data_IF_678974506637
#
_entry.id   IF_678974506637
#
_cell.length_a   1.000
_cell.length_b   1.000
_cell.length_c   1.000
_cell.angle_alpha   90.00
_cell.angle_beta   90.00
_cell.angle_gamma   90.00
#
_symmetry.space_group_name_H-M   'P 1'
#
loop_
_entity.id
_entity.type
_entity.pdbx_description
1 polymer ?
#
# COMPACT_ATOMS: atom_id res chain seq x y z
N UNK A 1 -24.76 3.62 14.28
CA UNK A 1 -24.70 5.26 13.12
C UNK A 1 -23.50 4.66 12.30
N UNK A 2 -23.53 5.04 11.11
CA UNK A 2 -23.08 4.54 9.81
C UNK A 2 -21.60 5.66 10.21
N UNK A 3 -20.33 5.07 10.25
CA UNK A 3 -19.11 5.82 10.30
C UNK A 3 -19.22 6.47 8.92
N UNK A 4 -18.62 7.67 9.55
CA UNK A 4 -18.76 9.45 8.41
C UNK A 4 -17.31 9.36 7.90
N UNK A 5 -16.68 9.41 7.32
CA UNK A 5 -15.09 9.91 6.53
C UNK A 5 -15.29 11.01 5.47
N UNK A 6 -14.67 11.93 5.77
CA UNK A 6 -14.33 12.96 4.42
C UNK A 6 -13.15 12.42 3.65
N UNK A 7 -13.52 12.10 2.65
CA UNK A 7 -12.77 11.97 1.85
C UNK A 7 -11.64 13.24 0.61
N UNK A 8 -12.18 14.61 1.17
CA UNK A 8 -11.10 15.47 0.80
C UNK A 8 -9.69 16.00 1.00
N UNK A 9 -9.33 14.95 1.85
CA UNK A 9 -7.83 15.44 2.02
C UNK A 9 -7.26 13.96 1.90
N UNK A 10 -6.05 13.94 2.27
CA UNK A 10 -5.18 12.96 1.31
C UNK A 10 -4.48 12.58 3.18
N UNK A 11 -4.59 11.37 4.21
CA UNK A 11 -4.66 11.12 5.02
C UNK A 11 -2.95 10.81 5.66
N UNK A 12 -2.07 11.19 6.52
CA UNK A 12 -1.00 10.73 7.08
C UNK A 12 -1.11 9.85 7.79
N UNK A 13 -0.23 8.85 7.91
CA UNK A 13 -0.29 7.30 8.10
C UNK A 13 -1.03 7.26 10.06
N UNK A 14 -0.85 8.05 10.80
CA UNK A 14 -1.45 8.12 11.63
C UNK A 14 -3.52 8.13 11.86
N UNK A 15 -3.65 9.52 11.16
CA UNK A 15 -5.17 9.36 10.81
C UNK A 15 -5.58 8.21 10.01
N UNK A 16 -5.02 7.64 8.79
CA UNK A 16 -4.95 6.08 7.86
C UNK A 16 -5.20 5.29 9.16
N UNK A 17 -4.54 5.27 10.11
CA UNK A 17 -4.38 4.28 11.14
C UNK A 17 -5.69 4.43 12.20
N UNK A 18 -6.29 5.71 12.52
CA UNK A 18 -7.29 5.77 13.44
C UNK A 18 -8.53 5.45 12.11
N UNK A 19 -8.65 6.04 11.19
CA UNK A 19 -9.94 5.58 10.22
C UNK A 19 -9.71 4.13 9.81
N UNK A 20 -9.37 3.65 9.73
CA UNK A 20 -8.74 1.95 9.63
C UNK A 20 -9.38 1.02 11.01
N UNK A 21 -9.10 1.84 11.89
CA UNK A 21 -9.42 1.27 13.35
C UNK A 21 -10.49 1.39 13.54
N UNK A 22 -11.09 2.66 13.66
CA UNK A 22 -12.61 3.30 13.64
C UNK A 22 -13.65 2.64 12.73
N UNK A 23 -13.58 2.49 11.98
CA UNK A 23 -13.51 1.30 11.06
C UNK A 23 -13.78 -0.13 11.15
N UNK A 24 -13.26 -0.61 11.58
CA UNK A 24 -12.92 -2.34 12.33
C UNK A 24 -14.05 -1.95 13.42
N UNK A 25 -13.76 -1.15 14.51
CA UNK A 25 -14.42 -1.23 15.65
C UNK A 25 -16.20 -1.17 15.63
N UNK A 26 -16.21 0.27 14.17
CA UNK A 26 -17.88 0.26 14.57
C UNK A 26 -18.61 -0.98 13.83
N UNK A 27 -17.44 -2.19 12.96
CA UNK A 27 -18.01 -3.22 12.33
C UNK A 27 -17.87 -4.45 12.45
N UNK A 28 -17.99 -4.80 13.94
CA UNK A 28 -16.93 -5.72 14.63
C UNK A 28 -17.29 -7.38 13.73
N UNK A 29 -18.48 -7.46 13.41
CA UNK A 29 -18.89 -8.96 13.22
C UNK A 29 -18.75 -8.94 11.40
N UNK A 30 -18.08 -7.78 10.58
CA UNK A 30 -17.58 -7.48 9.06
C UNK A 30 -16.11 -7.47 9.36
N UNK A 31 -15.80 -7.19 10.17
CA UNK A 31 -14.28 -6.76 9.47
C UNK A 31 -13.44 -6.90 11.04
N UNK A 32 -12.52 -7.24 10.67
CA UNK A 32 -11.03 -7.53 11.64
C UNK A 32 -9.42 -6.83 11.67
N UNK A 33 -9.31 -6.40 11.94
CA UNK A 33 -7.87 -5.33 11.50
C UNK A 33 -6.75 -6.35 12.48
N UNK A 34 -5.73 -6.78 11.09
CA UNK A 34 -4.55 -7.38 11.70
C UNK A 34 -3.38 -6.01 11.21
N UNK A 35 -2.07 -6.47 11.97
CA UNK A 35 -0.51 -6.12 11.70
C UNK A 35 -0.27 -7.27 10.60
N UNK A 36 0.34 -7.04 9.60
CA UNK A 36 1.02 -8.62 8.70
C UNK A 36 2.42 -7.88 9.06
N UNK A 37 2.97 -6.55 9.35
CA UNK A 37 4.48 -6.66 9.44
C UNK A 37 4.28 -5.16 9.42
N UNK A 38 5.82 -4.87 9.83
CA UNK A 38 5.93 -3.13 10.63
C UNK A 38 7.44 -2.90 9.20
N UNK A 39 6.84 -1.75 8.30
CA UNK A 39 7.76 -0.73 7.79
C UNK A 39 9.38 -0.86 8.60
N UNK A 40 9.98 -0.12 7.57
CA UNK A 40 11.95 0.22 7.74
C UNK A 40 11.48 1.02 9.45
N UNK A 41 10.65 2.32 9.47
CA UNK A 41 10.42 3.18 10.32
C UNK A 41 9.51 2.60 11.53
N UNK A 42 9.06 1.66 12.01
CA UNK A 42 8.28 0.58 13.00
C UNK A 42 6.36 0.55 12.71
N UNK A 43 6.21 1.68 11.01
CA UNK A 43 4.78 1.43 10.92
C UNK A 43 4.29 0.47 11.20
N UNK A 44 2.82 -0.18 11.66
CA UNK A 44 2.32 -1.33 11.17
C UNK A 44 2.06 -1.04 9.33
N UNK A 45 1.78 -2.81 8.75
CA UNK A 45 1.56 -2.53 7.80
C UNK A 45 0.06 -3.23 8.14
N UNK A 46 -1.15 -2.22 7.55
CA UNK A 46 -2.78 -2.81 7.93
C UNK A 46 -3.30 -3.54 6.79
N UNK A 47 -3.69 -4.64 7.80
CA UNK A 47 -4.53 -5.50 6.71
C UNK A 47 -6.11 -5.78 7.17
N UNK A 48 -7.24 -5.26 6.75
CA UNK A 48 -8.33 -5.52 6.66
C UNK A 48 -8.64 -6.60 6.40
N UNK A 49 -9.30 -7.52 7.18
CA UNK A 49 -10.40 -8.53 6.51
C UNK A 49 -11.80 -8.37 6.77
N UNK A 50 -12.43 -8.34 5.74
CA UNK A 50 -14.16 -7.72 5.17
C UNK A 50 -14.69 -8.85 4.80
N UNK A 51 -15.50 -9.44 5.78
CA UNK A 51 -16.39 -10.74 5.57
C UNK A 51 -17.77 -10.56 6.51
N UNK A 52 -18.37 -11.26 5.84
CA UNK A 52 -19.77 -11.65 7.02
C UNK A 52 -19.45 -12.79 8.00
N UNK A 53 -19.08 -12.68 9.31
CA UNK A 53 -18.79 -13.90 9.85
C UNK A 53 -19.65 -14.70 10.15
N UNK A 54 -20.56 -14.14 9.98
CA UNK A 54 -22.13 -15.10 10.38
C UNK A 54 -22.23 -16.55 9.28
N UNK A 55 -21.79 -16.02 8.02
CA UNK A 55 -22.49 -17.03 7.08
C UNK A 55 -21.10 -17.88 6.42
N UNK A 56 -20.18 -17.80 7.23
CA UNK A 56 -19.08 -18.27 6.73
C UNK A 56 -17.37 -17.72 7.71
N UNK A 57 -16.47 -18.19 7.96
CA UNK A 57 -15.01 -18.40 8.46
C UNK A 57 -14.50 -17.46 6.99
N UNK A 58 -13.49 -16.13 7.23
CA UNK A 58 -12.36 -16.02 6.03
C UNK A 58 -11.84 -16.92 5.27
N UNK A 59 -11.48 -17.51 6.01
CA UNK A 59 -10.81 -19.00 5.20
C UNK A 59 -11.78 -20.01 4.40
N UNK A 60 -13.16 -19.95 4.63
CA UNK A 60 -14.00 -20.86 3.70
C UNK A 60 -14.30 -20.53 2.60
N UNK A 61 -14.33 -19.16 2.83
CA UNK A 61 -14.79 -17.95 1.38
C UNK A 61 -13.36 -17.96 0.04
N UNK A 62 -14.09 -18.07 -0.58
CA UNK A 62 -13.50 -17.36 -1.91
C UNK A 62 -12.91 -15.83 -1.52
N UNK A 63 -11.39 -15.32 -1.46
CA UNK A 63 -11.06 -14.70 -1.25
C UNK A 63 -10.66 -13.43 -2.11
N UNK A 64 -10.60 -11.99 -2.53
CA UNK A 64 -10.30 -11.09 -3.30
C UNK A 64 -9.27 -10.02 -2.48
N UNK A 65 -8.32 -10.09 -2.94
CA UNK A 65 -7.39 -9.44 -2.52
C UNK A 65 -6.94 -7.77 -2.98
N UNK A 66 -6.79 -7.09 -2.07
CA UNK A 66 -6.80 -5.95 -2.58
C UNK A 66 -5.50 -5.04 -2.02
N UNK A 67 -4.53 -4.46 -2.71
CA UNK A 67 -3.37 -3.87 -2.05
C UNK A 67 -3.42 -2.04 -2.45
N UNK A 68 -2.99 -1.73 -2.12
CA UNK A 68 -2.73 -0.19 -2.58
C UNK A 68 -1.61 0.67 -2.02
N UNK A 69 -0.91 1.64 -2.63
CA UNK A 69 -0.16 2.20 -2.30
C UNK A 69 1.60 2.09 -1.96
N UNK A 70 1.77 0.97 -2.88
CA UNK A 70 2.83 0.46 -2.83
C UNK A 70 4.22 1.45 -3.38
N UNK A 71 3.74 1.88 -4.53
CA UNK A 71 4.23 3.03 -4.89
C UNK A 71 4.16 4.62 -4.36
N UNK A 72 4.80 5.42 -3.75
CA UNK A 72 4.88 6.10 -2.70
C UNK A 72 4.29 7.97 -2.89
N UNK A 73 4.21 7.77 -4.59
CA UNK A 73 3.51 9.12 -4.91
C UNK A 73 2.53 9.14 -5.29
N UNK A 74 1.87 7.95 -5.43
CA UNK A 74 0.64 7.33 -6.05
C UNK A 74 -0.74 7.29 -4.87
N UNK A 75 -0.67 8.55 -4.06
CA UNK A 75 -1.24 8.27 -3.05
C UNK A 75 -2.83 8.45 -2.70
N UNK A 76 -4.14 8.67 -4.19
CA UNK A 76 -4.70 8.69 -4.52
C UNK A 76 -5.48 7.36 -3.92
N UNK A 77 -4.38 5.94 -4.45
CA UNK A 77 -4.79 4.82 -4.54
C UNK A 77 -4.70 3.77 -3.04
N UNK A 78 -4.62 5.31 -1.98
CA UNK A 78 -4.97 4.55 -0.27
C UNK A 78 -6.13 4.95 -0.18
N UNK A 79 -6.57 6.15 -0.55
CA UNK A 79 -7.99 6.58 -0.55
C UNK A 79 -9.19 5.56 -1.52
N UNK A 80 -8.54 5.27 -2.65
CA UNK A 80 -10.03 3.95 -3.38
C UNK A 80 -9.64 2.87 -2.84
N UNK A 81 -8.89 2.64 -1.90
CA UNK A 81 -8.29 1.27 -0.47
C UNK A 81 -9.29 1.49 0.91
N UNK A 82 -9.36 3.16 0.80
CA UNK A 82 -10.08 3.10 2.51
C UNK A 82 -11.77 3.40 1.93
N UNK A 83 -11.51 4.06 0.93
CA UNK A 83 -13.56 4.02 0.27
C UNK A 83 -13.77 2.50 0.01
N UNK A 84 -13.02 1.82 -0.52
CA UNK A 84 -13.63 0.55 -1.37
C UNK A 84 -14.16 0.07 0.65
N UNK A 85 -13.50 -0.46 1.66
CA UNK A 85 -13.15 -0.19 2.72
C UNK A 85 -14.71 0.12 3.63
N UNK A 86 -14.88 1.38 3.21
CA UNK A 86 -15.92 2.25 4.05
C UNK A 86 -17.26 1.94 3.12
N UNK A 87 -17.43 1.51 2.14
CA UNK A 87 -18.56 1.44 0.95
C UNK A 87 -19.10 0.05 1.35
N UNK A 88 -17.78 -1.17 1.37
CA UNK A 88 -18.17 -2.27 1.50
C UNK A 88 -19.05 -2.33 3.13
N UNK A 89 -18.62 -1.89 4.07
CA UNK A 89 -19.02 -1.62 5.53
C UNK A 89 -20.08 -0.66 5.48
N UNK A 90 -20.55 0.34 5.07
CA UNK A 90 -21.41 1.04 5.55
C UNK A 90 -22.81 0.60 4.47
N UNK A 91 -22.44 0.27 3.98
CA UNK A 91 -23.34 -0.42 2.48
C UNK A 91 -24.16 -2.21 2.77
N UNK A 92 -23.47 -2.61 3.37
CA UNK A 92 -23.68 -3.75 3.74
C UNK A 92 -25.39 -3.82 4.55
N UNK A 93 -26.17 -4.52 3.93
CA UNK A 93 -27.69 -4.89 4.08
C UNK A 93 -28.86 -3.46 4.01
N UNK A 94 -28.04 -2.88 3.35
CA UNK A 94 -28.79 -1.65 2.55
C UNK A 94 -28.79 -1.96 0.86
N UNK A 95 -27.36 -2.05 0.21
CA UNK A 95 -27.24 -2.59 -0.89
C UNK A 95 -27.41 -4.28 -0.92
N UNK A 96 -27.66 -4.98 -2.12
CA UNK A 96 -27.80 -5.78 -2.26
C UNK A 96 -26.65 -6.79 -2.95
N UNK A 97 -26.07 -6.08 -3.67
CA UNK A 97 -24.45 -6.31 -4.63
C UNK A 97 -23.38 -6.42 -3.15
N UNK A 98 -23.67 -5.83 -2.33
CA UNK A 98 -22.37 -5.50 -1.38
C UNK A 98 -23.18 -6.51 -0.41
N UNK A 99 -24.44 -6.56 -0.06
CA UNK A 99 -24.41 -7.63 0.99
C UNK A 99 -24.41 -9.10 0.63
N UNK A 100 -24.29 -9.13 -0.73
CA UNK A 100 -24.22 -10.45 -1.45
C UNK A 100 -22.57 -10.99 -1.84
N UNK A 101 -21.56 -9.86 -1.55
CA UNK A 101 -20.26 -10.11 -1.85
C UNK A 101 -19.92 -10.16 -0.98
N UNK A 102 -20.10 -9.63 0.34
CA UNK A 102 -19.81 -9.59 2.58
C UNK A 102 -20.08 -11.03 2.92
N UNK A 103 -21.42 -11.62 2.38
CA UNK A 103 -22.38 -12.92 2.69
C UNK A 103 -21.32 -14.00 2.24
N UNK A 104 -20.26 -13.83 0.70
CA UNK A 104 -19.93 -15.05 0.19
C UNK A 104 -18.38 -15.00 -0.16
N UNK A 105 -18.22 -13.74 0.15
CA UNK A 105 -16.46 -13.29 -0.29
C UNK A 105 -15.96 -13.01 1.07
N UNK A 106 -14.19 -12.95 1.13
CA UNK A 106 -13.37 -12.50 2.09
C UNK A 106 -12.86 -11.80 1.10
N UNK A 107 -12.75 -10.52 1.72
CA UNK A 107 -11.92 -9.20 1.02
C UNK A 107 -10.49 -9.21 2.59
N UNK A 108 -9.34 -9.43 1.34
CA UNK A 108 -8.36 -8.90 2.16
C UNK A 108 -7.55 -7.54 1.08
N UNK A 109 -8.01 -6.51 2.43
CA UNK A 109 -7.45 -5.15 2.12
C UNK A 109 -6.45 -4.47 2.74
N UNK A 110 -5.72 -4.16 1.70
CA UNK A 110 -4.28 -3.30 2.46
C UNK A 110 -4.17 -1.56 2.08
N UNK A 111 -4.73 -0.71 3.11
CA UNK A 111 -4.81 0.50 2.86
C UNK A 111 -3.63 1.17 2.35
N UNK A 112 -2.53 0.67 2.78
CA UNK A 112 -1.36 0.93 2.20
C UNK A 112 -0.02 0.21 2.70
N UNK A 113 0.48 -0.44 1.79
CA UNK A 113 1.94 -1.03 1.83
C UNK A 113 2.92 -0.12 2.43
N UNK A 114 3.06 0.82 1.95
CA UNK A 114 4.39 1.63 1.50
C UNK A 114 4.04 2.84 2.78
N UNK A 115 3.61 2.48 4.10
CA UNK A 115 3.73 3.28 5.06
C UNK A 115 4.65 4.56 5.04
N UNK A 116 5.81 4.25 4.93
CA UNK A 116 7.09 4.77 4.80
C UNK A 116 7.27 6.32 3.58
N UNK A 117 7.87 5.14 2.78
CA UNK A 117 7.25 5.89 1.40
C UNK A 117 6.22 6.78 1.42
N UNK A 118 5.02 6.58 1.65
CA UNK A 118 3.82 7.73 1.44
C UNK A 118 3.88 8.44 2.25
N UNK A 119 4.78 8.90 3.65
CA UNK A 119 4.97 9.98 4.20
C UNK A 119 5.74 10.88 3.67
N UNK A 120 6.85 10.71 3.21
CA UNK A 120 8.11 11.34 2.52
C UNK A 120 7.46 12.13 1.33
N UNK A 121 6.34 11.68 0.61
CA UNK A 121 5.36 11.96 -0.39
C UNK A 121 4.44 12.94 0.09
N UNK A 122 3.69 12.73 0.89
CA UNK A 122 2.76 13.83 1.84
C UNK A 122 3.78 14.83 2.52
N UNK A 123 4.52 14.88 3.31
CA UNK A 123 5.21 15.55 3.63
C UNK A 123 6.52 16.32 3.16
N UNK A 124 7.10 15.97 2.17
CA UNK A 124 8.22 16.52 1.30
C UNK A 124 7.56 17.12 0.03
N UNK A 125 8.41 17.76 -0.85
CA UNK A 125 8.08 18.19 -2.47
C UNK A 125 8.76 17.14 -3.07
N UNK A 126 8.97 16.17 -2.42
CA UNK A 126 10.08 15.03 -3.40
C UNK A 126 8.95 14.11 -4.52
N UNK A 127 9.43 14.08 -5.46
CA UNK A 127 8.52 13.16 -6.17
C UNK A 127 9.39 11.61 -5.65
N UNK A 128 8.94 10.72 -5.54
CA UNK A 128 9.25 9.85 -4.56
C UNK A 128 8.43 8.46 -4.61
N UNK A 129 8.88 6.98 -5.68
CA UNK A 129 8.28 6.11 -5.96
C UNK A 129 8.93 5.06 -4.78
N UNK A 130 10.02 5.64 -4.28
CA UNK A 130 10.60 4.01 -3.52
C UNK A 130 9.85 3.73 -1.83
N UNK A 131 10.56 2.63 -1.25
CA UNK A 131 9.80 2.04 0.23
C UNK A 131 10.14 2.96 1.07
N UNK A 132 10.95 4.10 0.88
CA UNK A 132 11.59 5.44 2.38
C UNK A 132 12.46 4.47 3.21
N UNK A 133 12.90 3.42 2.68
CA UNK A 133 13.95 3.13 3.70
C UNK A 133 15.37 4.13 3.37
N UNK A 134 15.85 4.58 2.15
CA UNK A 134 16.76 5.68 2.27
C UNK A 134 16.03 6.85 2.05
N UNK A 135 16.17 7.78 2.52
CA UNK A 135 15.78 9.23 2.43
C UNK A 135 15.99 9.92 1.30
N UNK A 136 15.34 10.85 0.63
CA UNK A 136 15.79 11.39 -0.24
C UNK A 136 17.12 12.52 0.06
N UNK A 137 18.51 11.66 -0.97
CA UNK A 137 19.45 12.02 -1.14
C UNK A 137 20.39 11.60 -0.16
N UNK A 138 19.83 10.06 0.34
CA UNK A 138 20.52 9.27 1.38
C UNK A 138 20.92 8.46 -0.64
N UNK A 139 22.17 7.58 -0.09
CA UNK A 139 22.72 6.90 -0.96
C UNK A 139 21.77 5.54 -1.46
N UNK A 140 21.12 5.68 -2.50
CA UNK A 140 20.38 4.12 -2.39
C UNK A 140 20.73 2.98 -3.07
N UNK A 141 22.21 2.95 -3.62
CA UNK A 141 22.57 1.67 -3.68
C UNK A 141 23.97 2.58 -4.68
N UNK A 142 25.01 2.09 -4.45
CA UNK A 142 26.42 2.24 -5.33
C UNK A 142 26.21 1.19 -6.45
N UNK A 143 25.73 1.21 -7.71
CA UNK A 143 25.80 0.73 -8.76
C UNK A 143 24.78 0.80 -9.97
N UNK A 144 23.78 1.42 -9.97
CA UNK A 144 23.07 1.53 -10.63
C UNK A 144 22.61 2.98 -11.60
N UNK A 145 23.52 2.63 -12.66
CA UNK A 145 24.02 4.25 -13.49
C UNK A 145 22.71 3.82 -14.74
N UNK A 146 21.53 5.04 -14.76
CA UNK A 146 21.37 5.13 -15.75
C UNK A 146 21.87 5.78 -17.04
N UNK A 147 22.02 4.99 -18.14
CA UNK A 147 23.03 5.54 -19.10
C UNK A 147 22.23 4.85 -20.52
N UNK A 148 22.00 5.45 -21.29
CA UNK A 148 22.13 4.85 -22.73
C UNK A 148 22.95 4.44 -23.06
N UNK A 149 22.81 2.81 -22.68
CA UNK A 149 24.55 2.02 -22.90
C UNK A 149 24.84 2.23 -24.42
N UNK A 150 23.42 1.80 -25.54
CA UNK A 150 24.13 2.13 -27.53
C UNK A 150 23.82 2.96 -28.28
N UNK A 151 23.46 4.37 -26.99
CA UNK A 151 23.41 5.73 -27.95
C UNK A 151 22.39 6.07 -28.47
N UNK A 152 21.21 5.05 -28.51
CA UNK A 152 19.84 5.75 -29.55
C UNK A 152 19.15 6.00 -29.31
N UNK A 153 18.93 6.92 -28.04
CA UNK A 153 18.20 8.02 -27.27
C UNK A 153 17.45 7.28 -26.54
N UNK A 154 17.24 5.98 -25.97
CA UNK A 154 15.94 5.56 -25.32
C UNK A 154 17.09 4.72 -24.39
N UNK A 155 16.80 5.04 -23.16
CA UNK A 155 17.51 4.50 -21.83
C UNK A 155 16.54 2.82 -21.52
N UNK A 156 17.07 2.00 -22.44
CA UNK A 156 16.39 0.42 -22.21
C UNK A 156 16.76 -0.45 -21.29
N UNK A 157 18.00 0.06 -20.72
CA UNK A 157 18.96 -0.98 -19.93
C UNK A 157 19.87 -0.70 -19.01
N UNK A 158 18.95 -0.58 -17.90
CA UNK A 158 20.20 -0.51 -16.54
C UNK A 158 20.98 -0.97 -15.86
N UNK A 159 22.33 -0.23 -15.82
CA UNK A 159 23.60 -0.98 -15.70
C UNK A 159 23.80 -0.61 -14.06
N UNK A 160 24.42 -2.27 -13.78
CA UNK A 160 25.00 -1.70 -12.36
C UNK A 160 26.43 -1.65 -12.21
N UNK A 161 27.38 -0.92 -12.63
CA UNK A 161 28.41 -0.76 -11.48
C UNK A 161 28.85 -1.11 -10.34
N UNK A 162 29.47 -2.71 -9.97
CA UNK A 162 29.81 -2.47 -8.73
C UNK A 162 31.30 -2.14 -8.92
N UNK A 163 31.54 -1.70 -8.00
CA UNK A 163 33.16 -1.52 -7.32
C UNK A 163 34.21 -2.50 -6.64
N UNK A 164 34.62 -3.36 -7.40
CA UNK A 164 35.74 -4.23 -6.58
C UNK A 164 36.23 -3.22 -5.69
N UNK A 165 36.54 -4.61 -5.09
CA UNK A 165 37.75 -4.20 -3.68
C UNK A 165 39.06 -3.43 -4.24
N UNK A 166 39.38 -4.14 -5.49
CA UNK A 166 40.78 -3.69 -6.13
C UNK A 166 41.07 -1.98 -6.65
N UNK A 167 39.61 -1.55 -6.61
CA UNK A 167 39.17 -0.30 -7.52
C UNK A 167 38.86 -0.14 -8.45
N UNK A 168 38.90 -1.17 -9.14
CA UNK A 168 37.91 -1.35 -10.79
C UNK A 168 36.47 -1.40 -10.53
N UNK A 169 36.23 -0.96 -11.87
CA UNK A 169 34.46 -1.07 -11.69
C UNK A 169 34.27 -1.71 -13.03
N UNK A 170 32.75 -2.59 -12.15
CA UNK A 170 32.66 -3.80 -13.64
C UNK A 170 31.03 -3.49 -13.58
N UNK A 171 31.09 -2.97 -15.33
CA UNK A 171 29.21 -2.83 -15.76
C UNK A 171 28.92 -4.22 -15.83
N UNK A 172 27.87 -4.65 -14.92
CA UNK A 172 27.12 -5.53 -15.33
C UNK A 172 25.64 -5.04 -15.87
N UNK A 173 25.34 -5.51 -17.10
CA UNK A 173 24.33 -5.53 -17.68
C UNK A 173 22.73 -6.60 -16.92
N UNK A 174 21.88 -5.39 -16.14
CA UNK A 174 21.05 -6.69 -15.81
C UNK A 174 19.99 -6.60 -16.46
N UNK A 175 19.00 -7.96 -17.62
CA UNK A 175 18.58 -8.03 -17.88
C UNK A 175 16.90 -7.16 -17.29
#
# INVERSE_FOLDING_TARGET
MAYVLDFGEYFLYDDLSLHVKGLTDAYPQLASLASLGKSWHGRDIWCVTVTNSETGTPDKKPAFYIDAHIHAEEVATSHTALYTLWYLLTKYGDDAEVTWLLDNMTFYIFPRLNPDGAEISLTTPHHWCGNGRYLPGEEQTRGLVQEDINGDGSIVRCASKIRQANGRSQTLIRA
#
